data_IF_631584005416
#
_entry.id   IF_631584005416
#
_cell.length_a   1.000
_cell.length_b   1.000
_cell.length_c   1.000
_cell.angle_alpha   90.00
_cell.angle_beta   90.00
_cell.angle_gamma   90.00
#
_symmetry.space_group_name_H-M   'P 1'
#
loop_
_entity.id
_entity.type
_entity.pdbx_description
1 polymer ?
#
# COMPACT_ATOMS: atom_id res chain seq x y z
N UNK A 1 11.94 -15.06 18.73
CA UNK A 1 10.28 -14.12 18.39
C UNK A 1 11.27 -13.24 17.83
N UNK A 2 10.95 -12.28 16.54
CA UNK A 2 11.41 -11.10 15.95
C UNK A 2 10.24 -10.41 16.43
N UNK A 3 10.06 -9.42 16.68
CA UNK A 3 8.77 -8.77 17.01
C UNK A 3 8.81 -7.20 15.89
N UNK A 4 7.35 -7.70 15.06
CA UNK A 4 7.50 -6.79 14.47
C UNK A 4 7.66 -5.51 14.74
N UNK A 5 8.87 -4.85 13.88
CA UNK A 5 8.76 -3.03 13.78
C UNK A 5 7.50 -2.14 13.50
N UNK A 6 6.33 -1.96 14.19
CA UNK A 6 5.20 -1.35 13.71
C UNK A 6 5.53 0.84 14.15
N UNK A 7 5.62 1.05 13.18
CA UNK A 7 5.69 2.85 12.70
C UNK A 7 4.59 3.21 12.04
N UNK A 8 4.60 4.66 12.17
CA UNK A 8 3.24 5.09 11.51
C UNK A 8 4.31 5.70 10.29
N UNK A 9 3.09 6.04 9.32
CA UNK A 9 4.06 6.72 7.62
C UNK A 9 5.00 7.73 7.66
N UNK A 10 4.52 8.21 8.57
CA UNK A 10 5.94 9.50 9.00
C UNK A 10 6.84 9.17 9.36
N UNK A 11 6.91 8.37 9.96
CA UNK A 11 8.29 7.95 10.44
C UNK A 11 8.45 6.69 9.88
N UNK A 12 8.06 6.27 9.22
CA UNK A 12 8.98 5.11 7.98
C UNK A 12 9.14 6.02 6.97
N UNK A 13 8.62 7.17 6.22
CA UNK A 13 8.82 8.02 5.21
C UNK A 13 10.35 8.93 5.88
N UNK A 14 10.58 9.24 7.04
CA UNK A 14 11.46 9.91 7.56
C UNK A 14 12.66 8.36 7.23
N UNK A 15 12.44 7.71 7.81
CA UNK A 15 13.82 6.42 7.57
C UNK A 15 14.17 5.36 6.48
N UNK A 16 13.05 6.09 5.85
CA UNK A 16 13.15 5.91 4.41
C UNK A 16 14.22 6.71 3.64
N UNK A 17 14.10 7.81 4.13
CA UNK A 17 15.22 8.90 3.50
C UNK A 17 16.57 8.71 4.40
N UNK A 18 16.58 8.23 5.92
CA UNK A 18 17.95 8.00 6.22
C UNK A 18 18.49 6.86 5.74
N UNK A 19 17.86 5.57 5.18
CA UNK A 19 18.61 4.71 4.45
C UNK A 19 18.50 4.55 3.23
N UNK A 20 18.10 6.30 3.19
CA UNK A 20 18.93 6.10 1.47
C UNK A 20 17.07 5.45 0.37
N UNK A 21 16.65 4.89 0.73
CA UNK A 21 15.36 4.21 0.21
C UNK A 21 15.06 5.00 -0.60
N UNK A 22 14.40 6.29 -0.34
CA UNK A 22 13.80 7.41 -0.57
C UNK A 22 12.44 7.24 -0.83
N UNK A 23 11.59 7.18 -0.10
CA UNK A 23 10.00 6.59 -0.87
C UNK A 23 9.01 7.87 0.07
N UNK A 24 7.99 8.20 -0.61
CA UNK A 24 7.25 9.41 -0.38
C UNK A 24 6.23 8.57 0.62
N UNK A 25 5.71 9.91 1.48
CA UNK A 25 4.89 9.25 2.37
C UNK A 25 3.25 8.98 1.56
N UNK A 26 3.11 8.96 0.32
CA UNK A 26 2.05 9.19 -0.70
C UNK A 26 2.04 7.67 -0.77
N UNK A 27 3.24 6.86 -1.39
CA UNK A 27 3.31 5.91 -2.07
C UNK A 27 3.28 4.69 -0.90
N UNK A 28 3.60 4.88 0.48
CA UNK A 28 3.57 3.71 1.56
C UNK A 28 2.04 4.35 1.52
N UNK A 29 1.07 5.18 1.71
CA UNK A 29 -0.56 4.88 1.60
C UNK A 29 -1.09 4.36 0.39
N UNK A 30 -0.37 4.25 -0.12
CA UNK A 30 -1.27 3.77 -1.43
C UNK A 30 -0.79 2.00 -1.10
N UNK A 31 0.51 1.96 -1.07
CA UNK A 31 0.69 0.34 -0.24
C UNK A 31 -0.12 -0.44 0.69
N UNK A 32 -0.48 0.51 1.36
CA UNK A 32 -1.35 -0.15 2.81
C UNK A 32 -2.96 -0.10 1.94
N UNK A 33 -3.05 0.98 1.21
CA UNK A 33 -4.72 1.11 0.62
C UNK A 33 -4.64 -0.13 -0.18
N UNK A 34 -3.93 -0.48 -0.46
CA UNK A 34 -4.00 -1.69 -1.38
C UNK A 34 -3.76 -3.33 -0.91
N UNK A 35 -3.16 -3.22 0.47
CA UNK A 35 -3.29 -4.33 0.95
C UNK A 35 -2.07 -5.08 0.63
N UNK A 36 -0.92 -4.03 -0.14
CA UNK A 36 0.56 -4.76 -0.20
C UNK A 36 1.37 -4.87 0.58
N UNK A 37 1.04 -4.17 1.78
CA UNK A 37 1.57 -3.92 3.10
C UNK A 37 0.79 -4.39 4.22
N UNK A 38 1.25 -5.00 5.40
CA UNK A 38 0.45 -5.37 6.60
C UNK A 38 0.29 -3.89 7.35
N UNK A 39 -0.90 -3.61 7.44
CA UNK A 39 -0.72 -2.13 8.24
C UNK A 39 -2.28 -2.25 8.87
N UNK A 40 -1.94 -1.77 9.95
CA UNK A 40 -3.03 -1.64 11.20
C UNK A 40 -3.87 -0.48 11.44
N UNK A 41 -4.68 0.14 11.28
CA UNK A 41 -5.76 1.29 11.95
C UNK A 41 -5.61 1.17 13.67
N UNK A 42 -5.06 2.50 14.00
CA UNK A 42 -5.20 2.44 15.33
C UNK A 42 -5.83 3.83 15.58
N UNK A 43 -6.59 3.84 17.01
CA UNK A 43 -7.22 5.22 17.70
C UNK A 43 -8.82 5.16 17.00
N UNK A 44 -9.37 6.01 17.83
CA UNK A 44 -10.78 5.99 18.29
C UNK A 44 -11.52 6.77 16.73
N UNK A 45 -10.36 7.52 16.22
CA UNK A 45 -10.99 8.58 14.78
C UNK A 45 -10.43 7.51 13.73
N UNK A 46 -9.81 6.26 13.58
CA UNK A 46 -9.53 5.51 12.90
C UNK A 46 -8.57 6.30 11.72
N UNK A 47 -7.50 7.37 11.94
CA UNK A 47 -6.93 8.32 10.84
C UNK A 47 -5.54 7.42 11.19
N UNK A 48 -5.08 7.33 11.95
CA UNK A 48 -3.64 6.81 12.25
C UNK A 48 -3.25 5.42 11.73
N UNK A 49 -2.50 5.29 10.71
CA UNK A 49 -1.95 4.05 10.08
C UNK A 49 -0.71 3.62 10.99
N UNK A 50 -0.36 2.36 11.48
CA UNK A 50 0.62 1.81 11.21
C UNK A 50 1.00 0.94 10.57
N UNK A 51 2.03 0.99 10.34
CA UNK A 51 2.69 -0.39 9.17
C UNK A 51 4.06 -0.85 10.02
N UNK A 52 3.71 -2.06 9.31
CA UNK A 52 4.86 -2.97 9.95
C UNK A 52 6.26 -2.70 8.90
N UNK A 53 7.40 -2.43 9.57
CA UNK A 53 8.52 -2.01 8.25
C UNK A 53 9.32 -3.04 8.18
N UNK A 54 9.52 -4.25 8.84
CA UNK A 54 9.86 -5.49 8.20
C UNK A 54 9.43 -6.15 6.77
N UNK A 55 7.77 -5.92 6.86
CA UNK A 55 7.10 -6.12 6.02
C UNK A 55 7.06 -5.23 4.42
N UNK A 56 7.24 -3.65 5.04
CA UNK A 56 7.66 -2.62 3.94
C UNK A 56 8.88 -2.91 3.30
N UNK A 57 10.08 -3.39 4.02
CA UNK A 57 11.41 -3.51 3.35
C UNK A 57 11.38 -4.80 2.60
N UNK A 58 10.56 -5.96 3.11
CA UNK A 58 10.50 -7.40 2.41
C UNK A 58 9.57 -7.26 0.94
N UNK A 59 8.37 -6.09 0.67
CA UNK A 59 8.13 -5.33 -0.24
C UNK A 59 9.00 -5.07 -1.07
N UNK A 60 10.19 -3.94 -0.39
CA UNK A 60 10.46 -3.64 -1.10
C UNK A 60 11.79 -4.45 -2.22
N UNK A 61 12.40 -5.19 -1.24
CA UNK A 61 13.56 -6.14 -1.43
C UNK A 61 12.82 -6.92 -3.03
N UNK A 62 11.71 -7.81 -2.36
CA UNK A 62 10.84 -8.90 -3.31
C UNK A 62 9.67 -8.30 -3.45
N UNK A 63 9.03 -7.40 -4.57
CA UNK A 63 7.89 -7.00 -5.32
C UNK A 63 7.42 -8.42 -5.62
N UNK A 64 6.35 -8.38 -5.11
CA UNK A 64 5.36 -9.85 -5.48
C UNK A 64 5.07 -9.38 -7.07
N UNK A 65 4.96 -10.16 -7.94
CA UNK A 65 4.73 -10.30 -9.39
C UNK A 65 3.16 -10.01 -9.93
N UNK A 66 2.77 -8.46 -9.65
CA UNK A 66 1.43 -8.26 -10.06
C UNK A 66 1.04 -8.94 -11.25
N UNK A 67 0.21 -9.73 -10.94
CA UNK A 67 -1.09 -10.20 -12.40
C UNK A 67 -1.78 -8.82 -12.24
N UNK A 68 -1.49 -8.05 -13.74
CA UNK A 68 -1.58 -6.81 -14.32
C UNK A 68 -3.18 -7.33 -15.13
N UNK A 69 -4.11 -7.02 -13.75
CA UNK A 69 -5.70 -6.81 -14.20
C UNK A 69 -6.05 -5.79 -15.69
N UNK A 70 -6.05 -6.40 -16.66
CA UNK A 70 -6.08 -5.39 -17.87
C UNK A 70 -7.57 -4.18 -17.58
N UNK A 71 -6.76 -3.48 -17.24
CA UNK A 71 -7.21 -2.09 -17.16
C UNK A 71 -7.15 -1.72 -18.45
N UNK A 72 -8.49 -1.33 -19.04
CA UNK A 72 -8.76 -0.91 -20.59
C UNK A 72 -9.45 -1.67 -20.78
N UNK A 73 -11.23 -2.56 -20.72
CA UNK A 73 -11.78 -3.28 -21.63
C UNK A 73 -13.17 -1.98 -21.16
N UNK A 74 -13.01 -1.26 -22.53
CA UNK A 74 -15.13 -0.96 -23.07
C UNK A 74 -15.87 -1.39 -22.50
N UNK A 75 -16.60 -1.94 -21.84
CA UNK A 75 -17.80 -2.19 -21.53
C UNK A 75 -18.63 -2.25 -22.40
N UNK A 76 -19.09 -3.18 -23.48
CA UNK A 76 -20.16 -3.21 -24.73
C UNK A 76 -21.06 -2.23 -24.27
N UNK A 77 -21.85 -1.25 -24.72
CA UNK A 77 -23.68 -1.10 -24.30
C UNK A 77 -24.28 -2.81 -25.39
N UNK A 78 -24.98 -3.16 -24.85
CA UNK A 78 -25.69 -4.33 -25.22
C UNK A 78 -26.82 -3.01 -25.86
N UNK A 79 -26.76 -3.22 -27.87
CA UNK A 79 -27.63 -2.63 -28.58
C UNK A 79 -28.89 -2.65 -27.81
N UNK A 80 -29.77 -1.80 -28.01
CA UNK A 80 -31.28 -1.69 -28.34
C UNK A 80 -31.93 -1.96 -27.22
N UNK A 81 -32.49 -0.61 -26.22
CA UNK A 81 -33.73 -0.55 -25.98
C UNK A 81 -34.77 0.16 -26.94
N UNK A 82 -35.19 -0.45 -27.13
CA UNK A 82 -36.18 -0.61 -28.58
C UNK A 82 -37.42 -0.49 -27.75
N UNK A 83 -37.94 0.61 -27.48
CA UNK A 83 -40.02 0.72 -27.21
C UNK A 83 -40.50 0.24 -28.07
#
# INVERSE_FOLDING_TARGET
MNIPKMMTIAEAAQLSKSLEIGISKNYIRELCREGKIPCFRVGAKKTKLLLNWDGLLQYLSFPPQEEQTPSGSIRPIPEKYTA
#
